data_IF_559874310045
#
_entry.id   IF_559874310045
#
_cell.length_a   1.000
_cell.length_b   1.000
_cell.length_c   1.000
_cell.angle_alpha   90.00
_cell.angle_beta   90.00
_cell.angle_gamma   90.00
#
_symmetry.space_group_name_H-M   'P 1'
#
loop_
_entity.id
_entity.type
_entity.pdbx_description
1 polymer ?
#
# COMPACT_ATOMS: atom_id res chain seq x y z
N UNK A 1 1.58 -4.37 1.77
CA UNK A 1 3.43 -3.84 2.15
C UNK A 1 3.90 -5.05 3.08
N UNK A 2 3.22 -5.40 3.93
CA UNK A 2 4.37 -6.97 4.32
C UNK A 2 4.60 -8.09 3.43
N UNK A 3 3.48 -8.07 2.50
CA UNK A 3 3.94 -9.22 1.32
C UNK A 3 5.13 -8.59 0.43
N UNK A 4 4.97 -7.15 -0.11
CA UNK A 4 5.71 -6.78 -0.77
C UNK A 4 6.99 -6.98 -0.26
N UNK A 5 6.99 -6.52 1.02
CA UNK A 5 8.56 -6.49 1.88
C UNK A 5 9.25 -7.93 1.62
N UNK A 6 8.36 -9.07 2.34
CA UNK A 6 8.62 -10.60 2.12
C UNK A 6 8.87 -10.96 0.49
N UNK A 7 8.75 -10.98 -0.48
CA UNK A 7 8.77 -10.75 -1.49
C UNK A 7 9.77 -10.45 -2.18
N UNK A 8 10.18 -8.92 -1.94
CA UNK A 8 11.49 -8.42 -2.13
C UNK A 8 12.59 -8.66 -1.37
N UNK A 9 12.51 -9.14 -0.38
CA UNK A 9 13.90 -9.60 0.51
C UNK A 9 14.16 -10.69 -0.51
N UNK A 10 12.92 -11.56 -0.39
CA UNK A 10 13.45 -13.49 -0.81
C UNK A 10 14.06 -13.23 -2.61
N UNK A 11 14.01 -12.12 -2.93
CA UNK A 11 15.14 -11.61 -4.36
C UNK A 11 15.82 -10.20 -4.78
N UNK A 12 16.20 -10.51 -3.14
CA UNK A 12 16.78 -8.78 -3.12
C UNK A 12 18.07 -9.26 -3.83
N UNK A 13 18.45 -10.35 -3.97
CA UNK A 13 19.86 -10.71 -4.87
C UNK A 13 19.69 -9.93 -6.62
N UNK A 14 18.35 -10.70 -6.80
CA UNK A 14 17.98 -10.14 -8.22
C UNK A 14 17.60 -8.30 -8.37
N UNK A 15 17.23 -7.81 -7.24
CA UNK A 15 17.09 -6.80 -7.16
C UNK A 15 18.47 -5.41 -7.12
N UNK A 16 19.14 -6.40 -6.61
CA UNK A 16 21.26 -5.75 -6.57
C UNK A 16 21.82 -5.65 -7.78
N UNK A 17 21.57 -6.65 -8.41
CA UNK A 17 21.99 -7.02 -9.88
C UNK A 17 21.20 -5.95 -10.67
N UNK A 18 20.07 -5.62 -10.59
CA UNK A 18 19.77 -4.66 -11.97
C UNK A 18 19.75 -3.16 -11.35
N UNK A 19 20.34 -2.80 -10.28
CA UNK A 19 20.28 -1.86 -9.54
C UNK A 19 21.65 -1.64 -8.43
N UNK A 20 21.68 -1.00 -7.43
CA UNK A 20 23.00 -1.03 -6.52
C UNK A 20 22.70 -1.44 -5.14
N UNK A 21 23.37 -0.96 -4.02
CA UNK A 21 23.21 -1.54 -2.44
C UNK A 21 22.15 -0.76 -2.11
N UNK A 22 22.79 1.51 -2.03
CA UNK A 22 21.70 1.88 -2.07
C UNK A 22 20.67 2.20 -2.04
N UNK A 23 20.22 1.40 -3.33
CA UNK A 23 18.26 1.44 -3.65
C UNK A 23 18.06 0.30 -2.76
N UNK A 24 19.01 -0.54 -2.69
CA UNK A 24 18.37 -1.71 -2.03
C UNK A 24 17.77 -2.06 -0.54
N UNK A 25 18.43 -1.18 0.45
CA UNK A 25 18.85 -0.67 1.32
C UNK A 25 17.36 0.12 1.60
N UNK A 26 17.34 1.29 0.84
CA UNK A 26 15.74 2.34 0.47
C UNK A 26 14.97 1.82 0.45
N UNK A 27 15.09 0.53 -0.45
CA UNK A 27 13.78 -0.02 -0.23
C UNK A 27 13.53 -0.47 0.67
N UNK A 28 14.24 -1.78 1.25
CA UNK A 28 13.66 -2.45 2.45
C UNK A 28 13.37 -1.17 3.47
N UNK A 29 14.08 -0.14 3.87
CA UNK A 29 13.70 0.67 4.92
C UNK A 29 12.17 1.25 4.51
N UNK A 30 11.84 1.92 3.09
CA UNK A 30 10.66 2.47 2.70
C UNK A 30 9.29 1.09 2.86
N UNK A 31 9.48 -0.07 2.82
CA UNK A 31 8.64 -1.03 3.01
C UNK A 31 8.57 -1.58 4.15
N UNK A 32 9.53 -1.29 5.24
CA UNK A 32 9.12 -1.71 6.62
C UNK A 32 8.85 -0.42 7.73
N UNK A 33 9.07 0.98 7.22
CA UNK A 33 8.56 2.07 7.59
C UNK A 33 7.15 2.34 7.34
N UNK A 34 6.76 2.37 6.07
CA UNK A 34 5.23 2.26 5.45
C UNK A 34 4.38 1.37 6.31
N UNK A 35 5.00 -0.24 6.19
CA UNK A 35 4.10 -1.11 7.28
C UNK A 35 3.77 -1.00 8.72
N UNK A 36 4.68 -0.20 8.92
CA UNK A 36 4.64 0.65 10.67
C UNK A 36 3.80 1.54 10.30
N UNK A 37 3.66 2.32 9.81
CA UNK A 37 2.62 3.86 9.55
C UNK A 37 1.08 3.52 9.68
N UNK A 38 1.28 2.32 8.45
CA UNK A 38 -0.51 1.88 8.38
C UNK A 38 -0.62 1.24 9.52
N UNK A 39 0.25 0.14 10.57
CA UNK A 39 -0.17 -0.84 11.53
C UNK A 39 -0.20 0.23 13.00
N UNK A 40 0.90 1.30 13.05
CA UNK A 40 0.93 1.36 14.10
C UNK A 40 1.01 2.77 14.45
N UNK A 41 1.10 3.85 13.33
CA UNK A 41 1.22 5.05 13.79
C UNK A 41 -0.41 5.86 12.84
N UNK A 42 -1.17 5.04 12.73
CA UNK A 42 -2.51 5.82 12.27
C UNK A 42 -2.32 6.25 10.53
N UNK A 43 -1.86 5.67 9.70
CA UNK A 43 -1.75 6.18 8.57
C UNK A 43 -2.94 5.23 8.28
N UNK A 44 -3.64 5.81 6.84
CA UNK A 44 -4.60 5.31 6.70
C UNK A 44 -4.81 5.34 4.87
N UNK A 45 -5.53 4.57 3.97
CA UNK A 45 -5.81 4.62 2.61
C UNK A 45 -7.39 5.45 2.80
N UNK A 46 -8.00 6.32 2.43
CA UNK A 46 -9.38 6.53 1.78
C UNK A 46 -9.92 6.28 0.89
N UNK A 47 -11.24 5.90 0.65
CA UNK A 47 -11.52 5.85 -0.45
C UNK A 47 -13.01 6.52 -0.42
N UNK A 48 -13.30 7.48 -0.93
CA UNK A 48 -14.04 8.25 -0.91
C UNK A 48 -15.08 8.82 -2.40
N UNK A 49 -16.49 7.96 -2.02
CA UNK A 49 -17.30 8.33 -3.30
C UNK A 49 -18.22 9.84 -3.10
N UNK A 50 -17.40 10.57 -4.22
CA UNK A 50 -18.47 12.13 -4.53
C UNK A 50 -19.29 11.85 -5.62
N UNK A 51 -20.18 12.54 -5.41
CA UNK A 51 -21.20 12.82 -6.37
C UNK A 51 -21.66 14.53 -6.33
N UNK A 52 -21.96 15.15 -7.59
CA UNK A 52 -22.40 16.25 -7.47
C UNK A 52 -24.45 16.63 -6.81
N UNK A 53 -24.98 15.60 -6.68
CA UNK A 53 -26.32 15.40 -6.04
C UNK A 53 -25.79 14.34 -5.08
N UNK A 54 -26.77 14.54 -3.75
CA UNK A 54 -25.96 13.59 -2.79
C UNK A 54 -27.31 12.31 -3.03
N UNK A 55 -28.29 12.42 -3.39
CA UNK A 55 -29.17 11.38 -4.13
C UNK A 55 -28.56 10.37 -5.47
N UNK A 56 -27.47 10.24 -5.98
CA UNK A 56 -27.22 10.30 -6.87
C UNK A 56 -26.59 8.66 -6.87
N UNK A 57 -26.00 8.51 -5.46
CA UNK A 57 -25.91 7.19 -4.98
C UNK A 57 -27.30 6.49 -4.31
N UNK A 58 -27.33 5.29 -4.45
CA UNK A 58 -28.48 4.52 -3.24
C UNK A 58 -28.10 4.41 -2.22
N UNK A 59 -28.91 4.49 -1.57
CA UNK A 59 -29.43 5.24 0.31
C UNK A 59 -28.52 4.28 0.70
N UNK A 60 -28.64 3.32 0.71
CA UNK A 60 -28.16 1.58 1.08
C UNK A 60 -27.08 1.21 -0.04
N UNK A 61 -25.90 0.43 0.52
CA UNK A 61 -24.47 -0.02 0.11
C UNK A 61 -24.39 -0.86 -0.95
N UNK A 62 -25.50 -1.67 -0.61
CA UNK A 62 -25.81 -2.96 -1.63
C UNK A 62 -25.31 -3.50 -2.92
N UNK A 63 -24.86 -2.20 -3.12
CA UNK A 63 -24.52 -2.04 -5.06
C UNK A 63 -22.31 -2.51 -4.76
N UNK A 64 -22.10 -2.67 -3.62
CA UNK A 64 -20.71 -2.36 -3.13
C UNK A 64 -20.30 -3.69 -2.86
N UNK A 65 -21.24 -4.67 -2.88
CA UNK A 65 -20.91 -6.04 -2.10
C UNK A 65 -22.00 -7.22 -3.44
N UNK A 66 -21.43 -7.00 -4.67
CA UNK A 66 -21.24 -8.32 -5.54
C UNK A 66 -21.66 -9.62 -4.70
#
# INVERSE_FOLDING_TARGET
LRHWRKRFLARRGEALTMYDERFCRMWEFYLAASEVAFRELGHMVFQLQLTKKQTAAPLSRDYLCG
#
